data_IF_713205096032
#
_entry.id   IF_713205096032
#
_cell.length_a   1.000
_cell.length_b   1.000
_cell.length_c   1.000
_cell.angle_alpha   90.00
_cell.angle_beta   90.00
_cell.angle_gamma   90.00
#
_symmetry.space_group_name_H-M   'P 1'
#
loop_
_entity.id
_entity.type
_entity.pdbx_description
1 polymer ?
#
# COMPACT_ATOMS: atom_id res chain seq x y z
N UNK A 1 16.22 0.48 1.49
CA UNK A 1 17.09 0.04 1.86
C UNK A 1 18.36 -1.06 0.77
N UNK A 2 18.13 -2.03 0.92
CA UNK A 2 19.28 -3.02 0.07
C UNK A 2 19.36 -3.11 -1.59
N UNK A 3 17.72 -2.95 -1.95
CA UNK A 3 17.43 -3.02 -3.06
C UNK A 3 18.11 -2.09 -4.06
N UNK A 4 17.58 -0.43 -2.91
CA UNK A 4 17.87 1.15 -3.80
C UNK A 4 19.59 0.91 -4.13
N UNK A 5 20.17 1.10 -2.73
CA UNK A 5 21.74 0.74 -2.53
C UNK A 5 22.18 0.16 -4.15
N UNK A 6 21.30 -1.17 -3.96
CA UNK A 6 22.13 -1.57 -5.29
C UNK A 6 21.62 -1.09 -6.75
N UNK A 7 20.59 -0.53 -6.85
CA UNK A 7 20.42 -0.07 -7.66
C UNK A 7 21.14 1.07 -8.83
N UNK A 8 21.78 1.96 -7.88
CA UNK A 8 23.20 2.99 -7.68
C UNK A 8 24.32 2.32 -9.03
N UNK A 9 24.63 1.01 -8.46
CA UNK A 9 26.08 0.57 -9.18
C UNK A 9 25.78 -0.06 -10.11
N UNK A 10 24.80 -0.96 -10.62
CA UNK A 10 24.64 -1.79 -11.57
C UNK A 10 23.51 -2.11 -12.54
N UNK A 11 22.36 -0.85 -12.13
CA UNK A 11 21.91 -0.71 -13.08
C UNK A 11 20.25 -1.74 -13.03
N UNK A 12 19.30 -1.59 -14.09
CA UNK A 12 18.24 -2.20 -14.06
C UNK A 12 18.44 -3.63 -14.27
N UNK A 13 19.46 -4.08 -14.48
CA UNK A 13 19.70 -5.99 -14.56
C UNK A 13 20.12 -6.50 -12.72
N UNK A 14 20.30 -5.78 -12.32
CA UNK A 14 20.51 -5.58 -10.84
C UNK A 14 18.77 -5.39 -9.78
N UNK A 15 18.10 -4.37 -10.21
CA UNK A 15 16.89 -4.67 -9.97
C UNK A 15 16.21 -5.80 -10.30
N UNK A 16 16.76 -6.81 -10.82
CA UNK A 16 15.45 -7.57 -11.59
C UNK A 16 15.90 -8.77 -10.47
N UNK A 17 17.38 -9.00 -10.51
CA UNK A 17 18.11 -10.33 -10.10
C UNK A 17 17.50 -9.94 -8.89
N UNK A 18 17.49 -8.64 -7.80
CA UNK A 18 17.10 -8.42 -6.44
C UNK A 18 15.81 -8.89 -6.19
N UNK A 19 14.81 -8.31 -7.02
CA UNK A 19 13.41 -8.93 -6.84
C UNK A 19 13.67 -10.41 -6.77
N UNK A 20 14.10 -11.28 -7.99
CA UNK A 20 14.09 -12.31 -8.10
C UNK A 20 14.57 -13.39 -7.08
N UNK A 21 15.02 -12.67 -6.01
CA UNK A 21 15.44 -12.95 -4.79
C UNK A 21 14.79 -13.51 -4.08
N UNK A 22 13.60 -12.19 -4.49
CA UNK A 22 12.52 -12.63 -2.96
C UNK A 22 11.45 -13.44 -3.39
N UNK A 23 11.47 -14.41 -4.53
CA UNK A 23 10.68 -15.51 -4.90
C UNK A 23 10.57 -16.40 -4.03
N UNK A 24 11.99 -16.90 -3.28
CA UNK A 24 12.42 -17.46 -1.92
C UNK A 24 11.43 -17.30 -0.96
N UNK A 25 11.03 -16.47 -1.02
CA UNK A 25 10.25 -15.49 0.16
C UNK A 25 8.50 -14.90 -0.74
N UNK A 26 7.76 -15.97 -0.91
CA UNK A 26 6.50 -15.67 -1.92
C UNK A 26 5.32 -14.57 -1.40
N UNK A 27 5.34 -14.90 -0.16
CA UNK A 27 4.49 -14.26 0.64
C UNK A 27 4.64 -12.51 0.95
N UNK A 28 6.20 -12.16 0.32
CA UNK A 28 6.97 -10.98 0.17
C UNK A 28 6.96 -10.73 -1.22
N UNK A 29 6.98 -11.06 -2.23
CA UNK A 29 7.79 -10.48 -3.03
C UNK A 29 6.52 -9.31 -3.70
N UNK A 30 5.77 -9.38 -3.78
CA UNK A 30 4.87 -8.31 -4.17
C UNK A 30 5.28 -6.64 -3.24
N UNK A 31 6.09 -6.75 -2.15
CA UNK A 31 7.16 -6.03 -1.74
C UNK A 31 8.40 -5.70 -1.71
N UNK A 32 9.20 -6.47 -3.23
CA UNK A 32 10.05 -6.27 -3.56
C UNK A 32 9.72 -5.72 -4.73
N UNK A 33 8.99 -6.29 -5.78
CA UNK A 33 8.43 -5.54 -6.81
C UNK A 33 8.33 -3.96 -6.42
N UNK A 34 7.51 -4.08 -5.66
CA UNK A 34 7.39 -2.49 -5.01
C UNK A 34 8.25 -1.67 -4.74
N UNK A 35 9.67 -2.06 -4.17
CA UNK A 35 10.46 -1.67 -3.75
C UNK A 35 11.49 -1.20 -5.27
N UNK A 36 11.40 -2.12 -6.07
CA UNK A 36 11.83 -1.99 -7.48
C UNK A 36 11.21 -1.11 -8.07
N UNK A 37 10.16 -0.76 -7.80
CA UNK A 37 9.57 0.63 -8.31
C UNK A 37 9.96 1.85 -7.67
N UNK A 38 10.07 1.90 -6.51
CA UNK A 38 10.96 3.37 -6.32
C UNK A 38 12.29 2.85 -6.89
N UNK A 39 12.92 2.57 -7.05
CA UNK A 39 14.66 2.58 -7.36
C UNK A 39 14.11 2.47 -8.86
N UNK A 40 13.27 2.40 -9.93
CA UNK A 40 13.72 2.22 -11.15
C UNK A 40 13.21 3.95 -11.20
N UNK A 41 12.14 4.84 -10.79
CA UNK A 41 11.86 5.65 -10.84
C UNK A 41 13.43 6.83 -10.52
N UNK A 42 13.86 6.75 -9.26
CA UNK A 42 14.47 7.08 -9.12
C UNK A 42 15.80 7.10 -9.80
N UNK A 43 16.54 6.20 -10.15
CA UNK A 43 17.09 5.84 -11.39
C UNK A 43 17.03 6.60 -12.79
N UNK A 44 15.45 7.03 -13.10
CA UNK A 44 15.53 7.55 -14.52
C UNK A 44 14.83 8.83 -14.03
N UNK A 45 15.65 9.65 -13.07
CA UNK A 45 15.09 11.22 -12.54
C UNK A 45 14.73 11.21 -12.42
N UNK A 46 13.24 10.53 -12.10
CA UNK A 46 11.99 10.86 -12.08
C UNK A 46 11.26 10.86 -13.42
N UNK A 47 11.51 10.67 -14.37
CA UNK A 47 10.75 10.13 -15.95
C UNK A 47 9.65 8.96 -15.31
N UNK A 48 8.81 9.48 -14.80
CA UNK A 48 7.86 8.51 -14.55
C UNK A 48 7.16 7.84 -16.10
N UNK A 49 6.70 8.05 -17.03
CA UNK A 49 6.36 7.17 -18.02
C UNK A 49 7.76 6.06 -18.19
N UNK A 50 9.11 6.32 -18.55
CA UNK A 50 9.70 5.81 -18.40
C UNK A 50 10.12 4.26 -17.73
N UNK A 51 10.07 4.88 -16.15
CA UNK A 51 9.56 4.09 -15.01
C UNK A 51 8.58 2.95 -14.87
N UNK A 52 7.78 3.07 -15.63
CA UNK A 52 6.44 2.60 -15.92
C UNK A 52 6.62 1.60 -16.50
N UNK A 53 7.21 1.65 -17.84
CA UNK A 53 7.64 1.11 -19.07
C UNK A 53 8.28 0.04 -18.60
N UNK A 54 9.86 0.76 -17.65
CA UNK A 54 10.60 -0.26 -17.33
C UNK A 54 9.55 -1.20 -16.37
N UNK A 55 8.99 -1.16 -15.38
CA UNK A 55 7.97 -1.88 -14.39
C UNK A 55 7.35 -3.20 -15.53
N UNK A 56 6.92 -2.55 -16.85
CA UNK A 56 6.21 -3.52 -17.52
C UNK A 56 6.93 -4.10 -18.18
N UNK A 57 8.28 -4.14 -18.70
CA UNK A 57 9.46 -5.23 -19.28
C UNK A 57 9.78 -5.79 -18.10
N UNK A 58 9.88 -6.00 -16.89
CA UNK A 58 10.29 -6.75 -15.59
C UNK A 58 9.24 -7.31 -15.60
N UNK A 59 8.00 -7.44 -15.17
CA UNK A 59 6.87 -7.64 -14.62
C UNK A 59 5.62 -8.05 -15.55
N UNK A 60 5.70 -7.56 -16.25
CA UNK A 60 4.60 -8.28 -17.19
C UNK A 60 3.92 -9.89 -17.70
N UNK A 61 5.52 -10.04 -17.39
CA UNK A 61 6.24 -11.76 -18.01
C UNK A 61 5.75 -12.38 -16.53
N UNK A 62 5.67 -12.26 -15.49
CA UNK A 62 5.79 -12.74 -14.17
C UNK A 62 4.24 -13.23 -13.99
N UNK A 63 4.02 -14.73 -13.95
CA UNK A 63 2.96 -15.50 -13.89
C UNK A 63 2.48 -15.91 -12.61
N UNK A 64 4.08 -16.25 -11.86
CA UNK A 64 3.71 -17.04 -10.48
C UNK A 64 3.00 -16.05 -9.42
N UNK A 65 3.32 -14.20 -9.48
CA UNK A 65 3.04 -13.30 -9.06
C UNK A 65 2.31 -12.21 -9.30
N UNK A 66 1.21 -12.72 -9.56
CA UNK A 66 0.14 -11.58 -10.57
C UNK A 66 0.38 -9.85 -9.97
N UNK A 67 0.04 -9.91 -8.80
CA UNK A 67 0.20 -8.39 -8.10
C UNK A 67 1.70 -7.80 -8.29
N UNK A 68 2.85 -8.02 -9.32
CA UNK A 68 4.25 -7.79 -8.82
C UNK A 68 4.35 -6.62 -9.87
N UNK A 69 3.12 -6.64 -11.03
CA UNK A 69 3.89 -5.53 -11.58
C UNK A 69 2.71 -4.70 -11.36
N UNK A 70 1.41 -3.94 -10.56
CA UNK A 70 1.01 -3.26 -10.36
C UNK A 70 1.55 -2.57 -8.93
N UNK A 71 2.75 -3.71 -8.35
CA UNK A 71 3.35 -3.26 -6.77
C UNK A 71 3.87 -2.39 -7.52
N UNK A 72 5.03 -2.94 -8.47
CA UNK A 72 6.15 -2.03 -8.66
C UNK A 72 6.04 -0.53 -10.10
N UNK A 73 4.54 -0.54 -10.26
CA UNK A 73 3.58 0.91 -10.85
C UNK A 73 3.10 1.51 -9.26
N UNK A 74 2.66 1.08 -8.63
CA UNK A 74 2.58 1.65 -6.96
C UNK A 74 3.44 2.00 -6.44
N UNK A 75 5.07 1.46 -6.32
CA UNK A 75 6.47 1.66 -5.91
C UNK A 75 6.66 3.47 -6.58
N UNK A 76 6.40 3.11 -7.79
CA UNK A 76 7.16 3.83 -8.94
C UNK A 76 5.79 5.37 -8.74
N UNK A 77 4.96 5.39 -8.89
CA UNK A 77 3.50 6.04 -8.29
C UNK A 77 3.76 6.72 -6.85
N UNK A 78 4.21 5.93 -5.86
CA UNK A 78 4.71 6.69 -4.39
C UNK A 78 5.54 7.45 -4.45
N UNK A 79 6.74 6.67 -4.90
CA UNK A 79 8.39 7.67 -5.34
C UNK A 79 7.77 9.01 -5.89
N UNK A 80 7.16 9.53 -6.63
CA UNK A 80 6.70 10.50 -7.58
C UNK A 80 5.99 11.60 -6.50
N UNK A 81 5.05 10.78 -5.96
CA UNK A 81 4.61 11.81 -4.31
C UNK A 81 5.77 12.43 -3.65
N UNK A 82 6.55 11.44 -3.28
CA UNK A 82 7.20 11.73 -1.81
C UNK A 82 8.42 11.99 -1.76
N UNK A 83 9.45 11.67 -3.02
CA UNK A 83 10.43 11.77 -3.46
C UNK A 83 11.29 11.34 -2.55
N UNK A 84 11.24 10.28 -1.36
CA UNK A 84 12.07 9.88 -0.49
C UNK A 84 13.78 9.64 -0.96
N UNK A 85 13.55 9.20 -2.19
CA UNK A 85 15.03 9.05 -2.37
C UNK A 85 15.74 10.21 -3.96
N UNK A 86 15.26 11.35 -3.47
CA UNK A 86 16.15 12.60 -4.08
C UNK A 86 17.39 12.23 -3.55
N UNK A 87 18.44 11.23 -3.68
CA UNK A 87 19.58 10.91 -3.73
C UNK A 87 20.82 11.67 -4.71
N UNK A 88 21.61 12.35 -4.46
CA UNK A 88 23.03 12.57 -5.53
C UNK A 88 23.04 13.44 -6.48
N UNK A 89 21.67 13.88 -6.86
CA UNK A 89 22.18 15.13 -7.83
C UNK A 89 22.33 16.08 -7.58
N UNK A 90 23.00 16.69 -8.63
CA UNK A 90 23.63 18.27 -8.04
C UNK A 90 21.79 19.06 -8.96
N UNK A 91 20.99 18.43 -9.58
CA UNK A 91 19.70 19.09 -10.04
C UNK A 91 19.31 18.51 -9.32
N UNK A 92 17.82 19.55 -9.37
CA UNK A 92 16.74 19.69 -8.66
C UNK A 92 16.12 18.19 -9.28
N UNK A 93 15.57 17.18 -8.69
CA UNK A 93 14.91 16.37 -9.13
C UNK A 93 13.55 16.59 -10.21
N UNK A 94 13.06 16.05 -11.02
CA UNK A 94 12.03 16.79 -12.00
C UNK A 94 10.29 16.27 -11.50
N UNK A 95 9.91 17.08 -11.29
CA UNK A 95 8.32 17.04 -10.43
C UNK A 95 7.19 17.42 -11.61
N UNK A 96 7.66 16.74 -12.86
CA UNK A 96 6.54 17.06 -14.09
C UNK A 96 5.33 16.29 -13.90
N UNK A 97 5.64 15.09 -13.27
CA UNK A 97 4.51 14.63 -12.67
C UNK A 97 3.51 15.00 -11.26
N UNK A 98 3.78 15.86 -11.25
CA UNK A 98 2.65 16.79 -9.76
C UNK A 98 2.03 17.92 -10.68
N UNK A 99 1.17 18.34 -9.92
CA UNK A 99 -0.16 19.08 -10.75
C UNK A 99 -0.56 19.70 -9.75
N UNK A 100 -1.39 20.40 -9.93
CA UNK A 100 -2.41 21.08 -8.75
C UNK A 100 -3.74 20.25 -9.37
N UNK A 101 -4.18 19.21 -10.21
CA UNK A 101 -5.11 18.76 -10.87
C UNK A 101 -5.32 17.65 -9.51
N UNK A 102 -6.34 17.62 -8.85
CA UNK A 102 -5.96 16.67 -7.67
C UNK A 102 -6.39 15.11 -8.32
N UNK A 103 -6.34 15.12 -9.60
CA UNK A 103 -6.45 13.56 -9.98
C UNK A 103 -5.34 13.25 -11.09
N UNK A 104 -4.28 14.03 -11.22
CA UNK A 104 -3.21 14.14 -12.30
C UNK A 104 -1.87 13.32 -10.97
N UNK A 105 -1.48 12.55 -11.51
CA UNK A 105 -1.11 12.25 -12.74
C UNK A 105 -1.93 10.93 -13.39
N UNK A 106 -3.04 10.29 -12.37
CA UNK A 106 -3.76 9.16 -12.53
C UNK A 106 -4.53 9.42 -14.10
N UNK A 107 -5.40 10.63 -14.07
CA UNK A 107 -5.96 10.89 -15.35
C UNK A 107 -5.09 11.01 -16.34
N UNK A 108 -3.76 10.69 -16.25
CA UNK A 108 -3.10 10.67 -17.67
C UNK A 108 -2.60 9.74 -17.80
N UNK A 109 -2.67 8.52 -17.48
CA UNK A 109 -2.35 7.04 -17.71
C UNK A 109 -3.58 6.33 -18.33
N UNK A 110 -3.00 5.14 -18.91
CA UNK A 110 -3.40 4.01 -19.09
C UNK A 110 -4.50 3.17 -17.86
N UNK A 111 -5.74 2.32 -18.58
CA UNK A 111 -5.94 1.44 -17.60
C UNK A 111 -5.19 0.61 -17.00
N UNK A 112 -4.28 0.00 -17.32
CA UNK A 112 -3.30 -0.57 -16.66
C UNK A 112 -2.54 -0.31 -15.41
N UNK A 113 -2.17 1.06 -15.87
CA UNK A 113 -1.76 1.74 -13.93
C UNK A 113 -2.71 2.26 -13.61
N UNK A 114 -3.86 2.59 -13.74
CA UNK A 114 -4.89 3.33 -12.57
C UNK A 114 -4.40 2.44 -11.19
N UNK A 115 -4.19 0.84 -11.06
CA UNK A 115 -4.41 0.40 -9.75
C UNK A 115 -3.36 0.98 -8.89
N UNK A 116 -1.80 0.86 -9.41
CA UNK A 116 -0.72 1.56 -9.03
C UNK A 116 -0.65 2.94 -8.58
N UNK A 117 -1.89 4.20 -9.60
CA UNK A 117 -1.87 5.45 -9.44
C UNK A 117 -2.78 5.48 -7.89
N UNK A 118 -4.04 5.40 -8.56
CA UNK A 118 -5.26 5.65 -7.47
C UNK A 118 -4.54 5.04 -5.54
N UNK A 119 -3.99 3.97 -5.65
CA UNK A 119 -3.24 3.61 -4.58
C UNK A 119 -2.17 4.86 -3.62
N UNK A 120 -2.03 5.46 -4.62
CA UNK A 120 -1.41 6.53 -3.76
C UNK A 120 -1.93 8.62 -3.89
N UNK A 121 -3.45 8.46 -4.73
CA UNK A 121 -3.61 9.22 -5.25
C UNK A 121 -3.91 10.81 -3.87
N UNK A 122 -4.93 9.80 -2.87
CA UNK A 122 -5.18 10.47 -2.12
C UNK A 122 -4.59 11.17 -0.90
N UNK A 123 -3.38 10.68 -0.84
CA UNK A 123 -2.13 11.30 -0.01
C UNK A 123 -1.54 12.30 -1.20
N UNK A 124 -1.95 13.11 -2.50
CA UNK A 124 -1.55 13.87 -2.91
C UNK A 124 -2.61 14.66 -2.82
N UNK A 125 -3.73 14.61 -2.77
CA UNK A 125 -5.13 15.47 -2.37
C UNK A 125 -5.26 15.55 -0.78
N UNK A 126 -4.75 14.77 0.28
CA UNK A 126 -4.90 15.48 1.47
C UNK A 126 -3.38 16.54 1.54
N UNK A 127 -2.45 16.39 0.85
CA UNK A 127 -1.82 17.44 0.84
C UNK A 127 -2.28 19.12 0.61
N UNK A 128 -2.70 18.69 -1.02
CA UNK A 128 -3.10 19.73 -1.21
C UNK A 128 -4.24 20.56 -0.68
N UNK A 129 -5.27 19.64 0.15
CA UNK A 129 -6.27 20.07 0.77
C UNK A 129 -5.99 20.72 2.14
N UNK A 130 -4.23 21.26 2.73
CA UNK A 130 -3.59 20.72 4.26
C UNK A 130 -4.06 20.02 5.19
N UNK A 131 -4.34 19.02 4.86
CA UNK A 131 -4.67 17.78 5.91
C UNK A 131 -6.68 17.63 6.15
N UNK A 132 -6.86 18.41 5.25
CA UNK A 132 -8.57 18.15 5.86
C UNK A 132 -9.43 16.40 4.84
N UNK A 133 -9.34 15.59 5.68
CA UNK A 133 -9.52 14.25 5.62
C UNK A 133 -10.94 14.21 4.82
N UNK A 134 -11.79 14.81 5.18
CA UNK A 134 -13.38 14.87 4.95
C UNK A 134 -13.53 15.67 3.39
N UNK A 135 -12.03 16.60 3.34
CA UNK A 135 -12.82 16.90 1.72
C UNK A 135 -12.07 15.93 0.70
N UNK A 136 -10.73 15.68 1.32
CA UNK A 136 -9.50 14.24 0.78
C UNK A 136 -11.00 13.44 0.22
N UNK A 137 -11.57 12.66 0.97
CA UNK A 137 -12.35 11.70 0.89
C UNK A 137 -13.63 12.43 -0.32
N UNK A 138 -14.11 13.19 -0.48
CA UNK A 138 -15.10 13.68 -1.01
C UNK A 138 -14.63 13.94 -2.48
N UNK A 139 -13.46 14.53 -2.51
CA UNK A 139 -12.84 14.43 -4.18
C UNK A 139 -12.27 12.98 -4.35
N UNK A 140 -12.35 12.10 -3.69
CA UNK A 140 -11.77 10.40 -4.03
C UNK A 140 -13.37 9.87 -4.63
N UNK A 141 -14.53 10.25 -4.01
CA UNK A 141 -16.02 9.75 -4.47
C UNK A 141 -16.30 10.36 -5.67
N UNK A 142 -15.87 11.78 -5.81
CA UNK A 142 -15.80 12.72 -7.19
C UNK A 142 -15.34 12.00 -8.68
N UNK A 143 -14.73 10.80 -8.16
CA UNK A 143 -13.92 10.47 -9.57
C UNK A 143 -14.48 10.03 -10.42
N UNK A 144 -16.03 9.08 -10.21
CA UNK A 144 -17.27 8.67 -10.63
C UNK A 144 -17.10 7.18 -11.85
N UNK A 145 -15.41 6.79 -11.58
CA UNK A 145 -15.87 5.51 -11.15
C UNK A 145 -15.60 4.54 -9.72
N UNK A 146 -16.10 3.45 -9.57
CA UNK A 146 -16.50 2.65 -8.32
C UNK A 146 -15.16 2.21 -8.12
N UNK A 147 -13.99 1.17 -9.32
CA UNK A 147 -12.89 0.93 -8.65
C UNK A 147 -11.96 1.66 -8.13
N UNK A 148 -11.86 2.69 -9.12
CA UNK A 148 -10.86 3.79 -8.50
C UNK A 148 -11.41 5.04 -7.55
N UNK A 149 -12.39 4.61 -7.24
CA UNK A 149 -13.02 5.40 -5.57
C UNK A 149 -12.38 4.56 -4.60
N UNK A 150 -12.85 3.40 -4.78
CA UNK A 150 -12.11 2.12 -3.85
C UNK A 150 -11.02 2.17 -3.59
N UNK A 151 -9.82 2.08 -4.49
CA UNK A 151 -8.30 2.56 -4.42
C UNK A 151 -7.98 3.71 -4.10
N UNK A 152 -8.58 5.19 -4.53
CA UNK A 152 -8.54 6.36 -3.48
C UNK A 152 -8.72 6.36 -2.15
N UNK A 153 -9.80 5.70 -2.04
CA UNK A 153 -10.21 5.35 -0.47
C UNK A 153 -9.93 4.76 0.49
N UNK A 154 -9.28 3.45 -0.58
CA UNK A 154 -7.86 2.55 0.44
C UNK A 154 -6.65 3.06 0.58
N UNK A 155 -6.16 3.98 -0.37
CA UNK A 155 -4.90 4.83 0.21
C UNK A 155 -5.25 5.78 0.98
N UNK A 156 -6.66 6.91 1.07
CA UNK A 156 -6.55 7.56 2.18
C UNK A 156 -6.46 6.47 3.93
N UNK A 157 -7.40 5.68 3.54
CA UNK A 157 -7.38 4.80 4.95
C UNK A 157 -6.28 4.61 5.48
N UNK A 158 -4.61 3.58 4.37
CA UNK A 158 -3.75 3.27 4.85
C UNK A 158 -3.19 4.51 5.67
N UNK A 159 -3.16 6.16 4.80
CA UNK A 159 -2.39 6.92 5.19
C UNK A 159 -3.07 7.35 6.87
N UNK A 160 -3.92 7.18 7.32
CA UNK A 160 -4.78 7.37 8.89
C UNK A 160 -3.69 7.05 9.70
N UNK A 161 -3.08 5.76 9.88
CA UNK A 161 -2.66 4.83 10.57
C UNK A 161 -1.09 6.03 10.69
N UNK A 162 -0.22 6.48 10.00
CA UNK A 162 0.92 7.61 10.01
C UNK A 162 0.30 9.13 10.73
N UNK A 163 -0.95 9.28 9.76
CA UNK A 163 -1.18 10.68 10.42
C UNK A 163 -1.60 10.76 12.03
N UNK A 164 -1.76 9.13 12.35
CA UNK A 164 -2.43 9.56 13.89
C UNK A 164 -1.37 8.78 14.94
N UNK A 165 0.14 8.68 14.25
CA UNK A 165 1.53 8.21 15.23
C UNK A 165 0.52 6.53 15.83
N UNK A 166 -0.10 5.77 14.50
CA UNK A 166 -0.53 4.79 15.43
C UNK A 166 -1.60 4.80 17.09
N UNK A 167 -2.39 6.03 16.67
CA UNK A 167 -3.20 6.46 17.93
C UNK A 167 -4.89 5.74 17.40
N UNK A 168 -5.25 4.27 18.21
CA UNK A 168 -6.12 3.88 17.40
C UNK A 168 -7.72 4.52 17.72
N UNK A 169 -7.74 5.48 18.78
CA UNK A 169 -8.79 5.96 19.25
C UNK A 169 -9.00 7.68 18.18
N UNK A 170 -7.14 7.64 17.85
CA UNK A 170 -7.91 8.71 16.53
C UNK A 170 -7.78 8.28 15.39
N UNK A 171 -7.72 6.79 15.02
CA UNK A 171 -8.13 5.89 13.85
C UNK A 171 -9.25 5.95 13.75
N UNK A 172 -9.90 5.69 14.95
CA UNK A 172 -11.39 5.06 14.91
C UNK A 172 -12.10 6.76 14.67
N UNK A 173 -11.94 7.18 15.04
CA UNK A 173 -12.17 8.93 14.46
C UNK A 173 -12.29 9.84 13.22
N UNK A 174 -11.08 9.47 12.54
CA UNK A 174 -10.93 9.61 11.51
C UNK A 174 -11.82 8.88 10.55
N UNK A 175 -11.90 7.62 10.65
CA UNK A 175 -12.59 6.75 9.71
C UNK A 175 -13.95 6.65 10.34
N UNK A 176 -14.16 7.27 10.73
CA UNK A 176 -15.81 7.80 11.35
C UNK A 176 -16.02 9.37 10.42
N UNK A 177 -15.08 9.87 9.58
CA UNK A 177 -15.36 11.49 8.84
C UNK A 177 -15.21 10.92 7.47
N UNK A 178 -14.97 9.47 7.68
CA UNK A 178 -15.17 9.01 5.73
C UNK A 178 -16.54 8.77 5.48
N UNK A 179 -17.68 8.97 6.40
CA UNK A 179 -18.94 7.92 6.15
C UNK A 179 -19.22 6.73 5.99
N UNK A 180 -20.54 6.31 6.85
CA UNK A 180 -20.73 4.90 7.19
C UNK A 180 -20.43 4.39 5.86
N UNK A 181 -20.46 4.36 4.47
CA UNK A 181 -20.53 3.21 3.25
C UNK A 181 -18.56 3.20 3.71
N UNK A 182 -17.57 3.90 3.97
CA UNK A 182 -16.44 3.73 4.23
C UNK A 182 -15.89 3.41 5.29
N UNK A 183 -16.79 3.64 6.42
CA UNK A 183 -16.04 3.55 7.81
C UNK A 183 -15.79 2.24 8.12
N UNK A 184 -16.03 0.71 8.04
CA UNK A 184 -15.48 -0.38 8.10
C UNK A 184 -14.32 -1.10 7.34
N UNK A 185 -14.15 -0.88 6.29
CA UNK A 185 -13.54 -0.72 5.25
C UNK A 185 -12.14 0.07 5.62
N UNK A 186 -12.31 1.10 6.00
CA UNK A 186 -11.16 2.54 6.93
C UNK A 186 -10.37 1.62 7.74
N UNK A 187 -11.90 1.47 8.89
CA UNK A 187 -11.17 0.43 9.70
C UNK A 187 -10.76 -0.89 9.66
N UNK A 188 -10.90 -1.63 8.63
CA UNK A 188 -9.81 -2.79 7.91
C UNK A 188 -8.41 -2.76 8.04
N UNK A 189 -8.87 -1.50 7.07
CA UNK A 189 -7.47 -1.43 6.28
C UNK A 189 -6.40 -1.24 7.37
N UNK A 190 -6.92 -0.03 7.94
CA UNK A 190 -5.77 0.36 9.17
C UNK A 190 -5.20 -0.84 10.34
N UNK A 191 -6.34 -2.21 10.51
CA UNK A 191 -6.22 -3.05 11.43
C UNK A 191 -4.51 -3.70 10.08
N UNK A 192 -4.80 -4.16 9.25
CA UNK A 192 -3.90 -4.20 8.11
C UNK A 192 -2.59 -3.54 8.80
N UNK A 193 -2.56 -2.28 8.35
CA UNK A 193 -1.93 -1.42 8.01
C UNK A 193 -0.71 -1.58 9.94
N UNK A 194 -1.32 -1.59 11.10
CA UNK A 194 -1.03 -2.14 12.42
C UNK A 194 0.00 -3.69 12.58
N UNK A 195 -0.64 -4.36 11.87
CA UNK A 195 0.23 -6.09 11.53
C UNK A 195 1.29 -5.62 10.51
N UNK A 196 1.41 -5.01 9.49
CA UNK A 196 2.40 -4.81 8.53
C UNK A 196 3.80 -3.65 9.07
N UNK A 197 3.26 -3.53 10.24
CA UNK A 197 4.35 -2.54 10.31
C UNK A 197 4.66 -3.22 12.29
N UNK A 198 4.27 -4.36 12.50
CA UNK A 198 5.05 -5.19 13.44
C UNK A 198 4.11 -5.14 14.56
N UNK A 199 2.98 -4.65 15.01
CA UNK A 199 2.09 -4.91 15.75
C UNK A 199 0.74 -5.83 15.53
N UNK A 200 1.18 -7.23 15.53
CA UNK A 200 -0.18 -7.59 15.36
C UNK A 200 -1.41 -7.74 16.47
N UNK A 201 -1.10 -7.24 17.75
CA UNK A 201 -1.89 -7.41 19.07
C UNK A 201 -2.99 -5.76 18.62
N UNK A 202 -2.50 -5.23 18.00
CA UNK A 202 -3.19 -3.80 18.00
C UNK A 202 -3.95 -4.09 16.98
N UNK A 203 -3.76 -4.93 15.57
CA UNK A 203 -4.54 -5.31 14.44
C UNK A 203 -5.64 -5.93 15.30
N UNK A 204 -5.49 -6.83 16.12
CA UNK A 204 -6.79 -7.69 16.27
C UNK A 204 -7.67 -7.11 17.16
N UNK A 205 -6.88 -6.00 18.01
CA UNK A 205 -7.60 -5.32 18.78
C UNK A 205 -8.58 -4.10 18.12
N UNK A 206 -8.21 -4.18 16.96
CA UNK A 206 -8.91 -3.24 16.13
C UNK A 206 -10.33 -3.75 15.44
N UNK A 207 -10.01 -4.93 15.18
CA UNK A 207 -11.06 -5.74 14.67
C UNK A 207 -11.90 -6.09 15.55
N UNK A 208 -11.77 -6.45 17.15
CA UNK A 208 -12.34 -6.58 18.09
C UNK A 208 -13.70 -5.62 18.52
N UNK A 209 -12.69 -4.19 18.12
CA UNK A 209 -13.74 -2.96 18.38
C UNK A 209 -14.34 -2.03 17.22
N UNK A 210 -13.98 -3.13 15.80
CA UNK A 210 -15.02 -2.73 14.73
C UNK A 210 -16.99 -2.85 15.07
N UNK A 211 -17.53 -2.54 14.23
CA UNK A 211 -18.97 -2.53 14.40
C UNK A 211 -19.16 -4.54 13.52
N UNK A 212 -20.01 -5.03 14.57
CA UNK A 212 -20.41 -5.91 13.84
C UNK A 212 -20.63 -6.81 12.05
N UNK A 213 -20.45 -5.59 11.45
CA UNK A 213 -21.10 -6.20 10.05
C UNK A 213 -19.68 -6.13 9.27
N UNK A 214 -18.65 -5.30 9.67
CA UNK A 214 -17.17 -5.30 9.80
C UNK A 214 -16.26 -6.47 10.47
N UNK A 215 -16.39 -7.43 10.94
CA UNK A 215 -15.65 -8.25 11.63
C UNK A 215 -15.34 -9.23 10.63
N UNK A 216 -15.71 -9.44 10.26
CA UNK A 216 -15.62 -10.67 8.97
C UNK A 216 -14.18 -10.35 8.28
N UNK A 217 -14.49 -9.21 7.29
CA UNK A 217 -13.65 -8.50 6.79
C UNK A 217 -12.40 -8.46 7.33
N UNK A 218 -12.31 -7.44 8.40
CA UNK A 218 -11.28 -7.07 9.37
C UNK A 218 -10.51 -8.53 9.64
N UNK A 219 -11.58 -9.51 10.10
CA UNK A 219 -10.45 -10.77 10.64
C UNK A 219 -10.00 -11.45 9.42
N UNK A 220 -10.51 -11.49 8.24
CA UNK A 220 -10.12 -12.36 7.06
C UNK A 220 -8.79 -11.74 6.57
N UNK A 221 -8.61 -10.53 6.48
CA UNK A 221 -7.82 -9.50 6.48
C UNK A 221 -6.36 -10.17 7.06
N UNK A 222 -6.98 -10.16 8.67
CA UNK A 222 -5.65 -10.76 9.76
C UNK A 222 -5.53 -11.76 9.51
N UNK A 223 -6.25 -12.86 9.37
CA UNK A 223 -6.34 -14.35 9.23
C UNK A 223 -5.09 -14.41 8.20
N UNK A 224 -5.16 -13.67 7.28
CA UNK A 224 -3.95 -13.68 5.60
C UNK A 224 -2.82 -13.82 6.22
N UNK A 225 -2.70 -12.48 6.87
CA UNK A 225 -1.25 -11.72 7.31
C UNK A 225 -0.79 -12.87 8.83
N UNK A 226 -1.47 -13.59 9.26
CA UNK A 226 -1.14 -14.41 10.20
C UNK A 226 -0.49 -15.57 9.40
N UNK A 227 -1.45 -16.22 8.56
CA UNK A 227 -1.19 -17.71 7.84
C UNK A 227 0.39 -17.14 6.70
N UNK A 228 -0.10 -16.15 6.25
CA UNK A 228 0.73 -16.12 5.20
C UNK A 228 2.29 -15.48 5.57
N UNK A 229 2.61 -14.17 7.05
CA UNK A 229 3.77 -13.77 6.97
C UNK A 229 4.46 -14.19 8.12
N UNK A 230 3.80 -14.87 9.25
CA UNK A 230 4.81 -15.56 10.33
C UNK A 230 5.20 -16.60 9.87
N UNK A 231 6.41 -16.80 10.03
CA UNK A 231 6.85 -18.06 9.84
C UNK A 231 7.25 -18.91 11.06
N UNK A 232 7.00 -18.29 12.42
CA UNK A 232 6.83 -19.13 13.70
C UNK A 232 5.73 -19.67 14.26
N UNK A 233 5.89 -20.71 13.69
CA UNK A 233 4.62 -21.70 14.65
C UNK A 233 3.54 -21.15 15.98
N UNK A 234 4.61 -21.28 16.62
CA UNK A 234 4.36 -20.71 18.26
C UNK A 234 3.87 -19.74 18.38
N UNK A 235 4.40 -18.39 17.86
CA UNK A 235 3.21 -17.25 17.28
C UNK A 235 2.10 -17.45 16.52
N UNK A 236 2.42 -17.89 15.66
CA UNK A 236 1.29 -18.08 15.04
C UNK A 236 0.06 -18.74 15.74
N UNK A 237 0.21 -19.71 16.79
CA UNK A 237 -0.72 -20.16 17.60
C UNK A 237 -1.12 -19.00 18.27
N UNK A 238 -0.13 -18.33 19.06
CA UNK A 238 -0.65 -16.97 19.99
C UNK A 238 -1.46 -16.24 19.48
N UNK A 239 -1.18 -15.61 18.59
CA UNK A 239 -1.98 -14.89 17.69
C UNK A 239 -3.54 -15.06 17.06
N UNK A 240 -3.59 -16.83 17.14
CA UNK A 240 -4.68 -17.13 16.97
C UNK A 240 -5.58 -17.33 17.89
N UNK A 241 -4.91 -17.85 18.86
CA UNK A 241 -5.71 -17.88 20.20
C UNK A 241 -5.80 -16.64 20.65
N UNK A 242 -5.35 -15.47 20.50
CA UNK A 242 -6.28 -14.03 20.35
C UNK A 242 -7.40 -13.86 19.82
N UNK A 243 -7.45 -14.36 18.81
CA UNK A 243 -8.80 -14.01 18.46
C UNK A 243 -9.90 -14.08 18.77
N UNK A 244 -11.17 -13.80 18.64
CA UNK A 244 -12.71 -14.06 18.88
C UNK A 244 -13.34 -15.11 17.96
N UNK A 245 -14.20 -15.87 18.54
CA UNK A 245 -15.30 -17.08 17.73
C UNK A 245 -15.88 -16.10 16.92
N UNK A 246 -16.22 -16.66 15.46
CA UNK A 246 -15.81 -17.71 15.16
C UNK A 246 -14.02 -18.11 14.68
N UNK A 247 -13.34 -16.64 14.48
CA UNK A 247 -12.47 -16.65 13.70
C UNK A 247 -11.01 -17.39 14.16
N UNK A 248 -11.25 -17.60 15.35
CA UNK A 248 -9.88 -18.21 15.97
C UNK A 248 -10.28 -19.54 15.82
N UNK A 249 -11.23 -20.29 16.24
CA UNK A 249 -11.54 -21.75 15.53
C UNK A 249 -10.50 -21.87 13.70
N UNK A 250 -11.29 -21.12 13.18
CA UNK A 250 -10.55 -20.82 11.42
C UNK A 250 -9.19 -20.51 11.64
N UNK A 251 -8.81 -20.09 12.31
CA UNK A 251 -6.81 -19.51 12.34
C UNK A 251 -6.36 -21.13 12.82
N UNK A 252 -6.76 -21.29 13.79
CA UNK A 252 -5.93 -22.88 14.70
C UNK A 252 -6.55 -23.56 13.62
N UNK A 253 -7.15 -24.22 12.37
CA UNK A 253 -7.46 -24.55 11.65
C UNK A 253 -6.35 -24.84 10.42
N UNK A 254 -6.09 -23.68 10.56
CA UNK A 254 -5.13 -23.10 9.25
C UNK A 254 -3.48 -23.29 9.23
N UNK A 255 -3.03 -23.75 11.10
CA UNK A 255 -1.36 -23.87 11.84
C UNK A 255 -1.07 -25.34 11.52
#
# INVERSE_FOLDING_TARGET
GAIIEAATDQGIEAIAKMTDKCKDYSSRYFQCAHAAGHAILAMWEYDLPKALTTCDEIFTKEANFPDALSSCHNGAFMENLFGVHDWGTENTPKRNWLSDDPYFPCNAFGEEYQKGCWLNQAARIYQMNQGDIVKTAQICQEIGDDQKTAWCMDNLARQIHPMTAGDISKVFSFCNQLGEKWLNNCISVNAGSYFSVGDPPAAIKICQKISPNGKTECYQNILGQITGSIQNKVSKLELCSSLEEPYRTDCLSKI
#
